data_IF_778636505170
#
_entry.id   IF_778636505170
#
_cell.length_a   1.000
_cell.length_b   1.000
_cell.length_c   1.000
_cell.angle_alpha   90.00
_cell.angle_beta   90.00
_cell.angle_gamma   90.00
#
_symmetry.space_group_name_H-M   'P 1'
#
loop_
_entity.id
_entity.type
_entity.pdbx_description
1 polymer ?
#
# COMPACT_ATOMS: atom_id res chain seq x y z
N UNK A 1 -13.63 26.69 9.06
CA UNK A 1 -13.53 25.82 8.53
C UNK A 1 -13.81 25.01 9.03
N UNK A 2 -14.36 23.87 8.89
CA UNK A 2 -15.03 22.89 10.13
C UNK A 2 -14.45 21.87 10.06
N UNK A 3 -13.69 21.18 11.00
CA UNK A 3 -12.28 20.68 11.07
C UNK A 3 -12.88 18.91 10.81
N UNK A 4 -12.84 18.54 9.53
CA UNK A 4 -13.31 17.36 9.39
C UNK A 4 -11.78 17.03 9.66
N UNK A 5 -11.87 16.68 11.22
CA UNK A 5 -10.31 15.80 11.62
C UNK A 5 -10.33 14.25 10.78
N UNK A 6 -9.20 14.42 9.69
CA UNK A 6 -8.78 13.28 8.88
C UNK A 6 -7.10 12.94 10.03
N UNK A 7 -7.53 11.91 9.75
CA UNK A 7 -6.57 10.78 10.50
C UNK A 7 -5.06 10.68 9.48
N UNK A 8 -3.72 10.86 10.01
CA UNK A 8 -3.11 11.57 8.62
C UNK A 8 -2.29 9.78 8.67
N UNK A 9 -2.78 8.77 9.31
CA UNK A 9 -2.29 7.58 9.37
C UNK A 9 -3.55 6.62 7.45
N UNK A 10 -4.48 7.59 7.25
CA UNK A 10 -5.29 7.56 6.29
C UNK A 10 -4.14 7.90 4.85
N UNK A 11 -3.14 8.41 5.01
CA UNK A 11 -2.22 8.30 3.50
C UNK A 11 -1.58 7.04 3.85
N UNK A 12 -1.02 6.88 4.24
CA UNK A 12 -0.40 5.13 4.72
C UNK A 12 -1.22 3.71 4.01
N UNK A 13 -2.71 3.82 4.50
CA UNK A 13 -3.14 3.25 3.23
C UNK A 13 -3.59 3.50 2.64
N UNK A 14 -3.96 4.67 1.83
CA UNK A 14 -3.50 4.74 0.48
C UNK A 14 -2.51 4.19 -0.47
N UNK A 15 -0.96 4.84 0.17
CA UNK A 15 0.26 4.12 -0.23
C UNK A 15 0.30 2.68 -0.09
N UNK A 16 0.04 2.01 0.82
CA UNK A 16 -0.25 0.82 1.34
C UNK A 16 -0.77 -0.24 0.15
N UNK A 17 -1.86 0.36 -0.40
CA UNK A 17 -3.17 0.04 -1.50
C UNK A 17 -2.71 0.00 -2.85
N UNK A 18 -1.27 1.04 -2.79
CA UNK A 18 -0.68 1.30 -4.74
C UNK A 18 -0.06 0.33 -4.45
N UNK A 19 1.02 0.14 -3.15
CA UNK A 19 2.16 -0.67 -3.28
C UNK A 19 1.62 -2.58 -3.50
N UNK A 20 0.56 -2.74 -2.85
CA UNK A 20 -0.11 -4.09 -3.00
C UNK A 20 -0.52 -4.47 -4.35
N UNK A 21 -1.29 -3.35 -5.29
CA UNK A 21 -1.64 -3.58 -6.61
C UNK A 21 -0.11 -3.95 -7.13
N UNK A 22 0.53 -3.08 -6.95
CA UNK A 22 2.07 -2.80 -7.84
C UNK A 22 3.08 -4.56 -7.70
N UNK A 23 3.00 -4.77 -6.15
CA UNK A 23 3.30 -6.32 -5.55
C UNK A 23 2.87 -7.36 -6.14
N UNK A 24 1.53 -7.48 -6.85
CA UNK A 24 0.55 -8.41 -7.03
C UNK A 24 0.86 -8.83 -8.27
N UNK A 25 0.87 -7.35 -9.50
CA UNK A 25 1.24 -7.87 -10.86
C UNK A 25 2.80 -7.82 -10.85
N UNK A 26 4.24 -7.51 -9.99
CA UNK A 26 4.93 -7.97 -9.84
C UNK A 26 4.90 -9.67 -9.95
N UNK A 27 4.39 -10.23 -8.82
CA UNK A 27 4.19 -11.71 -8.72
C UNK A 27 3.62 -12.22 -9.68
N UNK A 28 2.58 -11.77 -10.64
CA UNK A 28 1.96 -12.55 -11.69
C UNK A 28 3.43 -12.68 -12.57
N UNK A 29 4.16 -11.66 -12.44
CA UNK A 29 5.15 -11.69 -14.00
C UNK A 29 6.08 -12.65 -13.39
N UNK A 30 6.42 -13.18 -12.17
CA UNK A 30 7.55 -13.61 -10.94
C UNK A 30 6.99 -15.08 -11.43
N UNK A 31 5.88 -15.47 -11.15
CA UNK A 31 4.82 -16.60 -12.06
C UNK A 31 4.79 -17.31 -13.41
N UNK A 32 4.96 -16.09 -14.27
CA UNK A 32 4.92 -16.43 -15.26
C UNK A 32 6.44 -16.53 -15.96
N UNK A 33 7.51 -16.20 -15.04
CA UNK A 33 8.86 -15.91 -15.44
C UNK A 33 9.26 -17.84 -15.29
N UNK A 34 8.80 -17.94 -14.17
CA UNK A 34 9.19 -19.22 -13.64
C UNK A 34 8.42 -20.45 -13.95
N UNK A 35 7.33 -20.46 -14.44
CA UNK A 35 6.91 -21.48 -15.47
C UNK A 35 7.63 -21.35 -17.23
N UNK A 36 8.20 -20.02 -17.55
CA UNK A 36 8.61 -19.98 -18.84
C UNK A 36 10.15 -21.18 -18.44
N UNK A 37 10.52 -20.52 -17.66
CA UNK A 37 12.04 -21.15 -17.18
C UNK A 37 12.30 -22.31 -16.73
N UNK A 38 10.84 -23.17 -15.92
CA UNK A 38 10.64 -24.41 -15.62
C UNK A 38 10.22 -25.70 -16.63
N UNK A 39 10.01 -24.90 -17.83
CA UNK A 39 9.02 -25.35 -18.83
C UNK A 39 10.69 -25.43 -20.24
N UNK A 40 11.74 -25.11 -20.01
CA UNK A 40 12.91 -24.99 -20.95
C UNK A 40 13.61 -26.55 -20.37
N UNK A 41 13.51 -26.27 -19.00
CA UNK A 41 14.32 -27.90 -18.36
C UNK A 41 13.36 -29.22 -17.99
N UNK A 42 12.00 -28.81 -17.82
CA UNK A 42 11.33 -30.12 -17.67
C UNK A 42 9.65 -30.40 -17.96
N UNK A 43 9.31 -31.00 -18.72
CA UNK A 43 7.91 -31.14 -19.06
C UNK A 43 6.88 -31.21 -17.59
N UNK A 44 7.37 -30.44 -16.55
CA UNK A 44 6.30 -30.72 -15.26
C UNK A 44 5.34 -30.25 -15.48
N UNK A 45 4.26 -30.47 -16.05
CA UNK A 45 2.76 -30.63 -15.77
C UNK A 45 2.05 -30.49 -14.59
N UNK A 46 2.24 -29.72 -13.84
CA UNK A 46 1.58 -28.79 -12.96
C UNK A 46 0.63 -28.11 -13.52
N UNK A 47 -0.53 -28.25 -13.32
CA UNK A 47 -1.53 -28.66 -14.27
C UNK A 47 -1.65 -26.46 -15.06
N UNK A 48 -1.61 -26.68 -16.09
CA UNK A 48 -1.43 -25.27 -16.77
C UNK A 48 -2.60 -24.23 -16.32
N UNK A 49 -3.60 -24.76 -16.02
CA UNK A 49 -5.06 -24.42 -15.28
C UNK A 49 -5.04 -24.08 -14.19
N UNK A 50 -3.93 -24.52 -13.24
CA UNK A 50 -3.32 -23.90 -11.65
C UNK A 50 -2.94 -22.55 -12.41
N UNK A 51 -1.79 -22.35 -12.77
CA UNK A 51 -0.69 -21.47 -13.04
C UNK A 51 -1.55 -20.12 -13.52
N UNK A 52 -2.54 -20.41 -14.41
CA UNK A 52 -3.86 -19.50 -15.31
C UNK A 52 -4.11 -19.31 -14.26
N UNK A 53 -5.16 -20.25 -13.76
CA UNK A 53 -6.32 -19.71 -12.27
C UNK A 53 -5.30 -18.66 -11.26
N UNK A 54 -4.32 -19.47 -10.85
CA UNK A 54 -3.54 -18.56 -9.80
C UNK A 54 -3.30 -17.10 -10.41
N UNK A 55 -2.54 -16.88 -11.78
CA UNK A 55 -2.37 -15.60 -12.37
C UNK A 55 -3.98 -14.89 -12.52
N UNK A 56 -4.87 -15.14 -12.64
CA UNK A 56 -6.10 -14.37 -12.81
C UNK A 56 -6.82 -14.36 -11.55
N UNK A 57 -6.52 -14.61 -10.47
CA UNK A 57 -6.84 -14.65 -9.02
C UNK A 57 -6.04 -13.08 -8.85
N UNK A 58 -4.92 -13.07 -8.90
CA UNK A 58 -4.02 -12.04 -8.33
C UNK A 58 -4.61 -11.03 -9.50
N UNK A 59 -4.38 -11.07 -10.49
CA UNK A 59 -5.02 -9.55 -11.04
C UNK A 59 -6.01 -9.80 -11.04
N UNK A 60 -7.09 -10.26 -10.47
CA UNK A 60 -8.60 -9.36 -9.88
C UNK A 60 -8.07 -8.94 -8.60
N UNK A 61 -7.32 -9.68 -7.64
CA UNK A 61 -6.43 -8.86 -6.34
C UNK A 61 -5.88 -7.27 -6.51
N UNK A 62 -5.23 -7.33 -7.69
CA UNK A 62 -4.18 -6.18 -8.09
C UNK A 62 -5.76 -5.51 -8.29
N UNK A 63 -6.62 -5.35 -9.23
CA UNK A 63 -6.75 -4.24 -9.80
C UNK A 63 -8.08 -4.20 -8.66
N UNK A 64 -8.25 -4.68 -7.89
CA UNK A 64 -9.03 -4.41 -6.90
C UNK A 64 -7.94 -3.88 -5.84
N UNK A 65 -6.96 -3.46 -5.44
CA UNK A 65 -6.42 -3.18 -4.77
C UNK A 65 -6.14 -1.77 -5.03
N UNK A 66 -6.01 -1.95 -6.69
CA UNK A 66 -5.46 -0.31 -7.27
C UNK A 66 -7.00 0.86 -7.50
N UNK A 67 -8.55 0.05 -7.40
CA UNK A 67 -9.53 0.44 -7.44
C UNK A 67 -9.96 0.98 -5.86
N UNK A 68 -9.59 0.14 -5.24
CA UNK A 68 -9.68 0.53 -3.55
C UNK A 68 -8.89 2.05 -3.21
N UNK A 69 -7.51 1.67 -3.64
CA UNK A 69 -6.29 2.86 -3.99
C UNK A 69 -7.27 4.25 -4.37
N UNK A 70 -7.91 4.14 -5.40
CA UNK A 70 -8.54 5.41 -6.46
C UNK A 70 -9.21 6.00 -5.30
N UNK A 71 -10.68 5.16 -5.12
CA UNK A 71 -11.67 5.33 -4.29
C UNK A 71 -11.25 6.30 -2.76
N UNK A 72 -10.22 5.82 -2.23
CA UNK A 72 -10.02 6.15 -0.79
C UNK A 72 -9.21 7.50 -1.34
N UNK A 73 -8.43 7.50 -2.23
CA UNK A 73 -7.76 8.52 -2.41
C UNK A 73 -8.65 9.88 -2.81
N UNK A 74 -9.76 9.71 -3.60
CA UNK A 74 -11.05 10.36 -3.80
C UNK A 74 -11.90 11.19 -2.75
N UNK A 75 -12.08 10.12 -2.02
CA UNK A 75 -12.30 10.28 -0.64
C UNK A 75 -11.73 10.94 0.17
N UNK A 76 -10.25 11.19 0.37
CA UNK A 76 -10.17 11.52 1.40
C UNK A 76 -9.65 13.29 0.69
N UNK A 77 -9.33 13.29 -0.38
CA UNK A 77 -9.63 14.89 -1.10
C UNK A 77 -10.40 15.60 -1.57
N UNK A 78 -11.67 14.81 -1.39
CA UNK A 78 -13.23 15.28 -1.37
C UNK A 78 -13.37 16.02 -0.07
N UNK A 79 -12.48 14.99 0.75
CA UNK A 79 -12.82 15.45 2.53
C UNK A 79 -12.09 16.68 2.67
N UNK A 80 -10.79 16.65 2.40
CA UNK A 80 -9.55 17.95 2.35
C UNK A 80 -10.64 19.45 2.14
N UNK A 81 -11.06 19.59 0.98
CA UNK A 81 -11.64 20.60 0.53
C UNK A 81 -9.98 21.23 -0.28
N UNK A 82 -9.37 20.50 -0.25
CA UNK A 82 -7.70 20.85 -1.10
C UNK A 82 -8.17 21.38 -2.25
N UNK A 83 -7.37 22.19 -2.94
CA UNK A 83 -7.58 22.14 -4.37
C UNK A 83 -6.39 22.16 -4.75
N UNK A 84 -6.47 21.23 -6.17
CA UNK A 84 -5.10 20.52 -7.03
C UNK A 84 -4.54 21.79 -7.29
N UNK A 85 -2.91 22.06 -7.60
CA UNK A 85 -2.86 23.02 -8.72
C UNK A 85 -2.24 21.99 -9.50
N UNK A 86 -2.63 22.25 -11.07
CA UNK A 86 -1.98 21.72 -12.48
C UNK A 86 -0.95 20.43 -12.31
N UNK A 87 0.04 21.03 -11.93
CA UNK A 87 1.19 20.01 -11.24
C UNK A 87 1.14 18.65 -10.67
N UNK A 88 -0.15 19.24 -9.78
CA UNK A 88 -0.80 17.79 -8.90
C UNK A 88 -1.59 17.01 -9.45
N UNK A 89 -2.08 17.56 -10.54
CA UNK A 89 -3.46 17.14 -11.25
C UNK A 89 -2.44 15.97 -12.49
N UNK A 90 -1.66 16.69 -13.25
CA UNK A 90 -0.86 15.75 -13.82
C UNK A 90 0.47 14.90 -13.61
N UNK A 91 0.41 15.05 -12.35
CA UNK A 91 1.30 13.88 -11.42
C UNK A 91 0.15 12.71 -11.25
N UNK A 92 -0.75 12.84 -10.85
CA UNK A 92 -2.10 11.92 -10.72
C UNK A 92 -2.87 11.00 -12.05
N UNK A 93 -2.58 12.17 -12.73
CA UNK A 93 -3.13 11.90 -14.50
C UNK A 93 -2.17 10.58 -14.69
N UNK A 94 -0.71 11.16 -14.86
CA UNK A 94 0.23 10.07 -15.12
C UNK A 94 0.90 8.97 -14.63
N UNK A 95 0.13 9.09 -12.99
CA UNK A 95 0.47 7.98 -12.32
C UNK A 95 -0.92 6.96 -12.51
N UNK A 96 -2.31 7.37 -12.73
CA UNK A 96 -3.26 6.22 -13.04
C UNK A 96 -2.99 5.72 -14.63
N UNK A 97 -2.23 6.47 -15.70
CA UNK A 97 -1.45 6.12 -16.95
C UNK A 97 -0.10 4.77 -16.44
N UNK A 98 0.67 5.16 -16.02
CA UNK A 98 1.58 4.43 -15.56
C UNK A 98 1.08 2.77 -15.15
N UNK A 99 0.04 3.11 -13.70
CA UNK A 99 -0.90 2.03 -13.28
C UNK A 99 -1.47 1.08 -14.39
N UNK A 100 -2.01 2.10 -15.27
CA UNK A 100 -3.14 1.28 -16.56
C UNK A 100 -2.42 0.37 -17.23
N UNK A 101 -1.20 1.19 -17.53
CA UNK A 101 0.20 0.27 -18.37
C UNK A 101 0.62 -0.94 -17.75
N UNK A 102 1.24 -0.99 -16.23
CA UNK A 102 1.56 -1.82 -15.63
C UNK A 102 0.35 -3.12 -15.96
N UNK A 103 -0.81 -2.41 -15.06
CA UNK A 103 -2.01 -3.71 -15.87
C UNK A 103 -2.42 -4.39 -16.88
N UNK A 104 -2.01 -3.64 -17.65
CA UNK A 104 -2.29 -3.77 -19.59
C UNK A 104 -1.19 -4.72 -19.70
N UNK A 105 0.73 -4.50 -19.90
CA UNK A 105 0.97 -5.48 -19.42
C UNK A 105 1.50 -6.90 -18.88
N UNK A 106 0.68 -6.60 -17.17
CA UNK A 106 0.62 -8.18 -16.98
C UNK A 106 -0.74 -8.84 -17.47
N UNK A 107 -1.54 -8.30 -17.87
CA UNK A 107 -2.62 -9.80 -18.44
C UNK A 107 -2.17 -9.74 -20.20
N UNK A 108 -1.31 -9.03 -20.87
CA UNK A 108 -0.26 -9.52 -22.24
C UNK A 108 0.47 -10.57 -21.86
N UNK A 109 1.13 -10.38 -20.07
CA UNK A 109 2.10 -11.34 -19.86
C UNK A 109 1.00 -12.83 -19.43
N UNK A 110 0.17 -12.84 -19.04
CA UNK A 110 -0.60 -13.70 -18.51
C UNK A 110 -1.25 -14.70 -19.90
N UNK A 111 -1.11 -13.86 -20.57
CA UNK A 111 -1.65 -14.43 -22.16
C UNK A 111 -0.99 -14.78 -23.32
N UNK A 112 0.56 -14.60 -22.82
CA UNK A 112 1.20 -14.77 -23.52
C UNK A 112 1.69 -16.47 -24.24
N UNK A 113 1.54 -17.65 -23.17
CA UNK A 113 1.21 -18.80 -23.37
C UNK A 113 0.41 -19.03 -24.27
N UNK A 114 -0.83 -18.63 -24.71
CA UNK A 114 -1.42 -18.88 -25.65
C UNK A 114 -1.16 -17.78 -27.02
N UNK A 115 -0.36 -17.10 -27.37
CA UNK A 115 -0.18 -16.56 -28.21
C UNK A 115 0.87 -16.53 -29.05
N UNK A 116 1.54 -16.38 -27.89
CA UNK A 116 3.74 -16.03 -28.46
C UNK A 116 4.32 -17.12 -28.12
N UNK A 117 5.00 -17.68 -29.49
CA UNK A 117 5.81 -18.65 -29.37
C UNK A 117 7.17 -19.24 -29.76
N UNK A 118 7.49 -17.77 -29.87
CA UNK A 118 8.95 -17.40 -30.03
C UNK A 118 9.87 -16.63 -29.08
N UNK A 119 10.82 -16.51 -28.78
CA UNK A 119 11.44 -16.29 -27.36
C UNK A 119 10.99 -15.33 -26.22
N UNK A 120 9.59 -16.28 -25.73
CA UNK A 120 9.12 -15.74 -24.37
C UNK A 120 10.07 -15.27 -23.41
N UNK A 121 10.91 -16.06 -23.02
CA UNK A 121 11.70 -15.30 -22.41
C UNK A 121 12.35 -14.35 -22.30
N UNK A 122 12.70 -13.97 -23.20
CA UNK A 122 13.35 -12.57 -23.35
C UNK A 122 12.49 -11.48 -23.60
N UNK A 123 11.22 -11.76 -23.74
CA UNK A 123 9.94 -11.03 -24.20
C UNK A 123 9.27 -10.58 -22.20
N UNK A 124 8.99 -11.79 -21.56
CA UNK A 124 8.66 -11.75 -20.06
C UNK A 124 9.61 -11.12 -19.42
N UNK A 125 11.11 -10.92 -19.53
CA UNK A 125 12.27 -10.14 -18.59
C UNK A 125 12.12 -8.68 -19.38
N UNK A 126 12.04 -8.56 -20.51
CA UNK A 126 11.85 -7.67 -20.87
C UNK A 126 10.53 -6.45 -19.82
N UNK A 127 9.32 -7.10 -20.22
CA UNK A 127 8.04 -6.57 -19.64
C UNK A 127 8.46 -6.07 -18.10
N UNK A 128 8.86 -7.12 -17.36
CA UNK A 128 9.21 -6.89 -16.25
C UNK A 128 9.95 -5.97 -15.93
N UNK A 129 10.84 -5.37 -16.32
CA UNK A 129 11.99 -4.62 -16.23
C UNK A 129 11.13 -3.11 -16.20
N UNK A 130 10.09 -2.95 -17.40
CA UNK A 130 9.65 -1.86 -18.32
C UNK A 130 8.92 -1.67 -16.97
N UNK A 131 8.06 -2.77 -16.37
CA UNK A 131 6.67 -2.59 -15.54
C UNK A 131 6.86 -1.92 -13.76
N UNK A 132 8.75 -3.01 -13.75
CA UNK A 132 9.65 -2.37 -12.22
C UNK A 132 9.52 -0.99 -12.73
N UNK A 133 10.27 -0.17 -13.51
CA UNK A 133 10.37 1.25 -13.83
C UNK A 133 8.99 2.34 -13.87
N UNK A 134 8.34 1.66 -14.38
CA UNK A 134 6.91 2.15 -14.56
C UNK A 134 6.27 2.42 -12.72
N UNK A 135 6.43 1.27 -12.00
CA UNK A 135 5.89 1.26 -10.66
C UNK A 135 6.81 2.16 -9.93
N UNK A 136 8.12 2.11 -9.73
CA UNK A 136 8.86 2.97 -9.24
C UNK A 136 8.60 4.50 -9.32
N UNK A 137 8.56 4.53 -10.97
CA UNK A 137 7.85 6.44 -11.11
C UNK A 137 6.67 6.29 -10.56
N UNK A 138 5.27 5.68 -10.77
CA UNK A 138 4.07 5.23 -9.75
C UNK A 138 4.16 5.65 -8.37
N UNK A 139 4.97 4.79 -7.30
CA UNK A 139 5.30 4.95 -6.34
C UNK A 139 5.74 6.63 -5.61
N UNK A 140 6.85 6.78 -6.59
CA UNK A 140 7.13 8.30 -6.69
C UNK A 140 6.43 9.63 -6.72
N UNK A 141 5.64 9.81 -7.83
CA UNK A 141 4.52 10.28 -8.41
C UNK A 141 3.20 10.78 -7.35
N UNK A 142 3.18 9.48 -6.59
CA UNK A 142 2.02 9.35 -5.75
C UNK A 142 2.31 9.95 -4.31
N UNK A 143 3.62 9.84 -4.21
CA UNK A 143 3.93 10.21 -2.93
C UNK A 143 4.42 12.27 -3.02
N UNK A 144 4.78 12.56 -4.03
CA UNK A 144 4.57 13.73 -4.34
C UNK A 144 3.53 14.62 -4.73
N UNK A 145 2.58 14.09 -5.44
CA UNK A 145 1.32 14.45 -5.30
C UNK A 145 0.34 14.40 -4.06
N UNK A 146 1.07 14.37 -2.96
CA UNK A 146 -0.04 14.03 -1.71
C UNK A 146 1.08 14.32 -0.71
N UNK A 147 2.18 15.44 -1.07
CA UNK A 147 3.09 15.89 0.12
C UNK A 147 2.19 17.41 0.64
N UNK A 148 1.35 18.35 -0.46
CA UNK A 148 0.98 19.44 0.34
C UNK A 148 -0.56 19.00 1.30
N UNK A 149 -1.10 17.89 0.46
CA UNK A 149 -2.32 17.04 1.59
C UNK A 149 -1.77 16.89 2.99
N UNK A 150 -0.77 15.81 2.87
CA UNK A 150 -0.35 15.58 4.03
C UNK A 150 0.08 16.80 5.31
N UNK A 151 1.31 17.81 4.28
CA UNK A 151 1.43 18.93 5.44
C UNK A 151 0.26 19.61 6.08
N UNK A 152 -1.07 20.00 5.24
CA UNK A 152 -1.96 20.40 6.04
C UNK A 152 -2.44 19.59 7.26
N UNK A 153 -3.14 18.20 6.49
CA UNK A 153 -3.43 17.34 7.75
C UNK A 153 -2.41 17.19 9.00
N UNK A 154 -1.42 17.09 8.89
CA UNK A 154 -0.18 17.30 9.89
C UNK A 154 -0.30 18.65 10.50
N UNK A 155 -0.64 19.33 10.26
CA UNK A 155 -1.04 20.71 10.68
C UNK A 155 -2.37 20.89 11.64
N UNK A 156 -3.37 20.60 10.68
CA UNK A 156 -4.30 20.50 11.43
C UNK A 156 -4.73 19.09 12.66
N UNK A 157 -3.98 18.22 12.22
CA UNK A 157 -4.10 17.59 13.77
C UNK A 157 -3.28 17.90 14.83
N UNK A 158 -2.11 18.86 14.60
CA UNK A 158 -0.94 18.97 15.73
C UNK A 158 -2.15 20.43 16.26
N UNK A 159 -2.87 20.72 15.86
CA UNK A 159 -3.51 22.13 16.33
C UNK A 159 -4.99 21.39 16.87
N UNK A 160 -5.59 20.55 16.95
CA UNK A 160 -6.34 20.25 17.80
C UNK A 160 -5.80 19.89 19.27
N UNK A 161 -6.54 20.41 19.84
CA UNK A 161 -6.06 20.72 21.86
C UNK A 161 -5.89 19.05 21.92
N UNK A 162 -5.08 18.21 22.71
CA UNK A 162 -4.85 17.06 23.37
C UNK A 162 -5.79 17.19 24.75
N UNK A 163 -6.96 18.33 24.82
CA UNK A 163 -7.49 18.63 26.09
C UNK A 163 -8.34 17.50 26.55
N UNK A 164 -8.71 16.65 25.63
CA UNK A 164 -9.62 15.29 26.09
C UNK A 164 -8.64 14.13 26.22
N UNK A 165 -7.12 14.03 26.47
CA UNK A 165 -6.58 12.62 26.57
C UNK A 165 -5.93 13.25 28.14
N UNK A 166 -6.14 14.46 28.94
CA UNK A 166 -5.24 14.51 30.09
C UNK A 166 -6.28 14.64 31.13
N UNK A 167 -7.42 14.27 30.69
CA UNK A 167 -8.37 14.40 31.80
C UNK A 167 -8.90 12.51 31.60
N UNK A 168 -8.67 11.85 30.74
CA UNK A 168 -9.46 10.69 31.44
C UNK A 168 -7.56 9.75 32.08
N UNK A 169 -6.60 9.96 31.56
CA UNK A 169 -5.26 9.79 32.38
C UNK A 169 -5.47 9.90 33.88
N UNK A 170 -5.95 11.42 34.39
CA UNK A 170 -5.84 11.88 35.70
C UNK A 170 -7.22 11.42 36.42
N UNK A 171 -8.39 10.66 36.12
CA UNK A 171 -9.47 10.07 36.83
C UNK A 171 -9.11 8.47 36.63
N UNK A 172 -7.93 7.81 35.83
CA UNK A 172 -7.94 6.60 36.29
C UNK A 172 -6.53 6.58 37.44
N UNK A 173 -5.47 7.56 37.19
CA UNK A 173 -4.86 7.78 37.85
C UNK A 173 -5.06 7.72 39.79
N UNK A 174 -6.43 8.39 39.92
CA UNK A 174 -7.00 8.69 41.39
C UNK A 174 -7.59 7.27 41.80
N UNK A 175 -7.74 6.05 41.27
CA UNK A 175 -8.94 5.20 41.27
C UNK A 175 -7.60 3.80 41.67
N UNK A 176 -6.61 3.68 40.97
CA UNK A 176 -5.93 3.14 41.48
C UNK A 176 -4.55 2.68 42.50
N UNK A 177 -4.46 3.81 43.26
CA UNK A 177 -3.82 4.27 43.91
C UNK A 177 -4.25 3.42 45.93
N UNK A 178 -4.71 2.54 45.64
CA UNK A 178 -4.87 1.59 46.80
C UNK A 178 -4.64 -0.25 46.31
N UNK A 179 -3.74 -0.40 46.19
CA UNK A 179 -2.96 -1.83 46.42
C UNK A 179 -1.70 -1.52 46.59
N UNK A 180 -1.11 -1.74 47.45
CA UNK A 180 0.20 -2.09 48.61
C UNK A 180 0.67 -2.85 47.64
N UNK A 181 1.57 -3.17 46.82
CA UNK A 181 2.61 -4.02 45.91
C UNK A 181 3.47 -4.13 46.52
N UNK A 182 3.43 -5.25 48.00
CA UNK A 182 4.87 -5.66 48.73
C UNK A 182 5.94 -6.00 47.48
N UNK A 183 7.36 -5.33 47.51
CA UNK A 183 8.20 -6.01 46.52
C UNK A 183 9.02 -7.45 47.18
N UNK A 184 8.49 -8.33 46.56
CA UNK A 184 8.97 -10.41 47.35
C UNK A 184 10.54 -10.01 47.16
N UNK A 185 11.24 -9.13 47.09
CA UNK A 185 12.64 -9.36 46.67
C UNK A 185 13.25 -8.51 47.44
N UNK A 186 12.87 -7.74 48.37
CA UNK A 186 13.32 -6.97 49.85
C UNK A 186 13.08 -7.80 51.15
N UNK A 187 14.09 -8.82 51.41
CA UNK A 187 13.73 -8.99 52.71
C UNK A 187 14.88 -8.51 53.94
N UNK A 188 14.59 -7.47 54.57
CA UNK A 188 15.36 -6.84 55.56
C UNK A 188 15.96 -5.77 55.50
N UNK A 189 15.39 -4.35 55.57
CA UNK A 189 15.60 -3.29 56.36
C UNK A 189 14.49 -2.27 56.27
N UNK A 190 13.98 -2.44 57.31
CA UNK A 190 12.75 -1.08 57.29
C UNK A 190 13.89 0.22 58.10
N UNK A 191 13.53 1.35 56.70
CA UNK A 191 13.97 2.75 57.14
C UNK A 191 12.70 3.59 57.30
N UNK A 192 12.73 3.54 58.78
CA UNK A 192 11.69 4.25 59.47
C UNK A 192 12.04 5.69 59.03
N UNK A 193 11.20 7.04 58.45
CA UNK A 193 11.71 8.34 58.58
C UNK A 193 12.66 9.07 57.74
#
# INVERSE_FOLDING_TARGET
MKSSSINPKSFLIVKFLLTVSLFLNYTINLVVLLNVLKSQYNNFWIDRNLYFSLQIVLFIFSVIAFLLFILIRFHLHKKMQYKYNKKELIQIFLLCIFVFLIITMSLIVIFIDSYYSINKLAFVISLTIIEIAFGITSSILESFSRINEQAIVNREWKLEPKDNLLEEEKNEIKSTQKNKVKNPFLEGEDIDD
#
